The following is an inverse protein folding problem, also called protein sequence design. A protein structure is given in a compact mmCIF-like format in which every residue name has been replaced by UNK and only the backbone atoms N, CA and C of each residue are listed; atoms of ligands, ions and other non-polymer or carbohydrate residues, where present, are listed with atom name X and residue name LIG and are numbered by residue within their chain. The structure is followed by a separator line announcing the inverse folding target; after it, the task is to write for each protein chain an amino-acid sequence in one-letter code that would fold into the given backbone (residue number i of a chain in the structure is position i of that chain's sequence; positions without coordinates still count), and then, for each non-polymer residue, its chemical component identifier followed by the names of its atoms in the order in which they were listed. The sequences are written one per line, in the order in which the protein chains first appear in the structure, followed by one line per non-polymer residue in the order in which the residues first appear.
data_IF_755991405226
#
_entry.id   IF_755991405226
#
_cell.length_a   1.000
_cell.length_b   1.000
_cell.length_c   1.000
_cell.angle_alpha   90.00
_cell.angle_beta   90.00
_cell.angle_gamma   90.00
#
_symmetry.space_group_name_H-M   'P 1'
#
loop_
_entity.id
_entity.type
_entity.pdbx_description
1 polymer ?
#
# COMPACT_ATOMS: atom_id res chain seq x y z
N UNK A 1 5.60 23.43 5.77
CA UNK A 1 5.98 23.87 6.84
C UNK A 1 6.38 25.51 7.07
N UNK A 2 5.62 26.16 7.81
CA UNK A 2 5.84 27.93 7.82
C UNK A 2 7.18 27.84 8.75
N UNK A 3 8.07 28.50 8.15
CA UNK A 3 9.54 28.90 8.81
C UNK A 3 9.29 29.61 9.90
N UNK A 4 8.65 31.06 9.34
CA UNK A 4 8.28 32.03 9.73
C UNK A 4 7.42 32.03 11.17
N UNK A 5 6.63 30.83 11.30
CA UNK A 5 6.01 30.91 12.17
C UNK A 5 6.36 29.70 13.04
N UNK A 6 7.03 28.91 12.73
CA UNK A 6 8.35 28.04 14.05
C UNK A 6 8.95 29.09 14.87
N UNK A 7 9.48 30.10 13.97
CA UNK A 7 10.46 30.75 14.90
C UNK A 7 9.57 32.01 15.67
N UNK A 8 8.40 32.61 15.06
CA UNK A 8 7.90 33.37 16.37
C UNK A 8 7.52 33.49 17.12
N UNK A 9 7.65 31.38 17.33
CA UNK A 9 7.44 30.53 18.76
C UNK A 9 8.07 30.27 19.43
N UNK A 10 9.70 30.91 19.08
CA UNK A 10 10.85 31.14 19.68
C UNK A 10 11.71 29.50 19.56
N UNK A 11 11.19 29.00 18.08
CA UNK A 11 11.92 27.59 17.63
C UNK A 11 13.33 28.25 16.97
N UNK A 12 14.33 27.81 16.88
CA UNK A 12 15.53 27.45 16.12
C UNK A 12 15.39 26.65 15.17
N UNK A 13 14.76 27.11 13.55
CA UNK A 13 14.50 26.30 12.72
C UNK A 13 15.75 26.59 11.79
N UNK A 14 16.37 25.47 11.39
CA UNK A 14 17.30 24.72 10.25
C UNK A 14 16.99 24.22 9.25
N UNK A 15 16.86 24.89 7.93
CA UNK A 15 17.08 24.25 6.79
C UNK A 15 18.25 23.67 5.89
N UNK A 16 17.68 22.49 5.72
CA UNK A 16 18.77 22.03 4.68
C UNK A 16 18.26 21.27 3.70
N UNK A 17 18.77 21.46 2.53
CA UNK A 17 17.87 20.92 0.79
C UNK A 17 19.23 20.33 0.32
N UNK A 18 18.88 19.26 0.41
CA UNK A 18 19.62 17.95 -0.35
C UNK A 18 19.26 18.22 -2.15
N UNK A 19 20.53 18.26 -2.40
CA UNK A 19 21.00 18.47 -4.26
C UNK A 19 21.41 17.05 -4.64
N UNK A 20 21.76 16.51 -4.17
CA UNK A 20 22.60 15.35 -4.85
C UNK A 20 21.36 13.84 -4.72
N UNK A 21 21.29 13.25 -5.78
CA UNK A 21 20.66 12.03 -5.69
C UNK A 21 21.50 10.79 -5.62
N UNK A 22 22.10 10.10 -4.91
CA UNK A 22 22.79 9.37 -4.75
C UNK A 22 22.48 8.08 -4.89
N UNK A 23 20.74 7.47 -5.41
CA UNK A 23 19.90 6.34 -5.56
C UNK A 23 20.55 5.63 -7.22
N UNK A 24 20.63 6.67 -7.79
CA UNK A 24 20.33 7.19 -9.28
C UNK A 24 21.64 7.59 -9.82
N UNK A 25 22.47 6.73 -11.47
CA UNK A 25 23.34 7.28 -11.55
C UNK A 25 22.92 8.82 -12.74
N UNK A 26 23.70 9.44 -12.53
CA UNK A 26 23.62 10.96 -13.38
C UNK A 26 23.00 10.08 -14.88
N UNK A 27 23.32 9.30 -15.51
CA UNK A 27 23.13 8.58 -16.84
C UNK A 27 21.75 8.17 -16.79
N UNK A 28 21.29 7.74 -15.68
CA UNK A 28 19.93 6.70 -15.83
C UNK A 28 18.88 7.65 -16.21
N UNK A 29 18.03 7.17 -16.96
CA UNK A 29 17.23 7.94 -17.60
C UNK A 29 15.82 8.00 -16.73
N UNK A 30 15.81 7.19 -15.96
CA UNK A 30 14.71 7.91 -14.64
C UNK A 30 15.41 8.41 -14.26
N UNK A 31 16.36 8.94 -14.07
CA UNK A 31 16.36 10.23 -12.96
C UNK A 31 16.25 11.54 -14.26
N UNK A 32 17.06 11.58 -15.49
CA UNK A 32 16.79 12.05 -16.45
C UNK A 32 14.95 12.64 -16.36
N UNK A 33 14.36 12.01 -16.48
CA UNK A 33 12.53 11.84 -16.81
C UNK A 33 12.20 12.44 -15.71
N UNK A 34 12.90 12.04 -14.17
CA UNK A 34 12.55 12.75 -12.80
C UNK A 34 12.86 14.09 -12.71
N UNK A 35 14.14 14.11 -13.20
CA UNK A 35 14.35 15.87 -13.22
C UNK A 35 13.16 16.94 -14.11
N UNK A 36 13.45 16.29 -15.13
CA UNK A 36 12.74 16.76 -16.45
C UNK A 36 11.09 16.84 -16.16
N UNK A 37 10.19 16.01 -15.00
CA UNK A 37 9.01 16.62 -14.78
C UNK A 37 9.38 17.36 -13.68
N UNK A 38 10.28 17.74 -12.68
CA UNK A 38 10.07 18.64 -11.69
C UNK A 38 10.61 20.24 -11.95
N UNK A 39 11.14 20.06 -13.30
CA UNK A 39 11.59 21.21 -13.67
C UNK A 39 10.39 21.86 -14.80
N UNK A 40 9.28 21.05 -15.13
CA UNK A 40 8.39 21.50 -15.67
C UNK A 40 7.29 20.96 -15.08
N UNK A 41 6.89 21.66 -13.49
CA UNK A 41 5.87 20.89 -12.77
C UNK A 41 4.77 21.91 -13.35
N UNK A 42 5.24 22.76 -13.31
CA UNK A 42 4.29 24.34 -13.54
C UNK A 42 3.79 24.63 -15.13
N UNK A 43 4.87 23.82 -15.74
CA UNK A 43 4.21 23.80 -17.35
C UNK A 43 4.09 22.08 -17.87
N UNK A 44 3.01 21.39 -17.23
CA UNK A 44 2.98 19.87 -17.40
C UNK A 44 2.40 19.71 -18.77
N UNK A 45 1.90 20.75 -19.86
CA UNK A 45 2.04 20.50 -20.92
C UNK A 45 2.84 20.11 -22.19
N UNK A 46 4.10 20.42 -21.92
CA UNK A 46 5.62 20.02 -22.37
C UNK A 46 5.40 18.93 -21.64
N UNK A 47 5.38 17.99 -20.65
CA UNK A 47 5.58 16.75 -20.74
C UNK A 47 5.58 15.12 -21.46
N UNK A 48 7.02 14.99 -21.79
CA UNK A 48 7.05 14.42 -22.35
C UNK A 48 7.88 13.19 -21.75
N UNK A 49 7.93 11.97 -21.57
CA UNK A 49 8.75 11.01 -21.11
C UNK A 49 9.78 10.46 -21.84
N UNK A 50 10.65 10.40 -22.06
CA UNK A 50 11.74 9.68 -23.07
C UNK A 50 11.89 8.38 -22.68
N UNK A 51 12.10 7.51 -23.78
CA UNK A 51 13.24 5.85 -23.65
C UNK A 51 14.46 6.14 -23.62
N UNK A 52 15.08 5.17 -22.70
CA UNK A 52 16.38 4.55 -22.57
C UNK A 52 16.77 3.62 -22.28
N UNK A 53 17.76 2.85 -22.13
CA UNK A 53 18.48 1.51 -21.80
C UNK A 53 17.36 1.13 -20.92
N UNK A 54 17.11 1.62 -20.07
CA UNK A 54 16.66 1.61 -18.23
C UNK A 54 14.71 2.24 -18.17
N UNK A 55 14.35 2.79 -19.19
CA UNK A 55 13.43 3.24 -19.18
C UNK A 55 12.48 2.92 -20.93
N UNK A 56 11.89 1.89 -20.61
CA UNK A 56 10.81 1.56 -22.03
C UNK A 56 9.26 1.68 -22.06
N UNK A 57 8.67 2.00 -23.11
CA UNK A 57 7.10 2.20 -23.02
C UNK A 57 6.25 0.79 -23.19
N UNK A 58 6.36 0.31 -22.39
CA UNK A 58 4.99 -0.81 -22.67
C UNK A 58 3.81 -0.63 -23.16
N UNK A 59 2.94 -1.30 -24.04
CA UNK A 59 1.71 -1.11 -24.44
C UNK A 59 0.90 -2.01 -24.15
N UNK A 60 -0.26 -2.17 -24.24
CA UNK A 60 -1.61 -2.96 -23.71
C UNK A 60 -1.06 -4.90 -24.62
N UNK A 61 -0.11 -5.18 -25.38
CA UNK A 61 -0.28 -6.20 -26.12
C UNK A 61 0.78 -6.74 -25.55
N UNK A 62 2.22 -5.62 -24.94
CA UNK A 62 3.15 -6.55 -24.36
C UNK A 62 3.42 -6.16 -22.71
N UNK A 63 2.60 -5.89 -22.42
CA UNK A 63 2.61 -5.35 -21.01
C UNK A 63 3.07 -6.89 -19.60
N UNK A 64 2.01 -7.58 -20.08
CA UNK A 64 1.65 -9.25 -19.72
C UNK A 64 3.18 -9.66 -19.87
N UNK A 65 3.85 -10.12 -20.79
CA UNK A 65 5.45 -10.40 -21.28
C UNK A 65 6.05 -9.91 -20.54
N UNK A 66 6.46 -8.69 -20.56
CA UNK A 66 7.55 -7.73 -20.02
C UNK A 66 7.25 -7.68 -18.56
N UNK A 67 6.24 -8.42 -18.04
CA UNK A 67 5.83 -8.18 -16.33
C UNK A 67 6.20 -9.78 -16.13
N UNK A 68 6.01 -10.82 -16.63
CA UNK A 68 6.28 -12.32 -16.32
C UNK A 68 7.38 -12.19 -16.68
N UNK A 69 8.39 -11.31 -17.65
CA UNK A 69 9.75 -11.32 -17.77
C UNK A 69 10.45 -11.16 -16.46
N UNK A 70 10.08 -9.85 -15.65
CA UNK A 70 10.22 -9.01 -14.57
C UNK A 70 10.16 -10.29 -13.44
N UNK A 71 9.24 -10.83 -13.52
CA UNK A 71 9.04 -12.13 -11.87
C UNK A 71 10.24 -12.50 -12.34
N UNK A 72 10.44 -13.43 -13.60
CA UNK A 72 11.43 -14.60 -13.97
C UNK A 72 12.97 -13.59 -13.82
N UNK A 73 12.85 -12.51 -13.69
CA UNK A 73 14.65 -12.32 -13.84
C UNK A 73 14.65 -11.44 -12.33
N UNK A 74 14.08 -10.73 -11.68
CA UNK A 74 14.39 -9.79 -10.27
C UNK A 74 13.13 -10.76 -9.24
N UNK A 75 12.52 -11.31 -9.67
CA UNK A 75 11.00 -11.98 -8.82
C UNK A 75 10.14 -10.74 -8.46
N UNK A 76 9.11 -11.30 -8.09
CA UNK A 76 8.26 -11.02 -7.78
C UNK A 76 8.48 -9.96 -6.53
N UNK A 77 9.50 -10.11 -5.49
CA UNK A 77 9.54 -9.00 -4.69
C UNK A 77 10.06 -7.41 -4.85
N UNK A 78 10.95 -7.91 -6.44
CA UNK A 78 11.31 -6.60 -6.40
C UNK A 78 10.97 -6.22 -8.25
N UNK A 79 9.27 -6.30 -8.00
CA UNK A 79 8.89 -6.20 -9.28
C UNK A 79 7.53 -5.15 -8.76
N UNK A 80 7.29 -4.23 -8.74
CA UNK A 80 6.01 -3.81 -9.05
C UNK A 80 5.30 -2.95 -9.95
N UNK A 81 3.66 -2.72 -10.13
CA UNK A 81 2.88 -2.23 -10.95
C UNK A 81 2.52 -0.49 -10.06
N UNK A 82 3.14 0.52 -10.29
CA UNK A 82 2.55 1.76 -9.85
C UNK A 82 1.19 2.44 -10.33
N UNK A 83 0.16 2.69 -9.60
CA UNK A 83 -0.61 3.32 -10.37
C UNK A 83 -1.40 4.85 -9.86
N UNK A 84 -2.01 5.72 -10.52
CA UNK A 84 -2.84 6.51 -9.98
C UNK A 84 -4.09 6.48 -8.94
N UNK A 85 -4.72 5.63 -9.37
CA UNK A 85 -5.92 5.28 -8.45
C UNK A 85 -5.98 3.83 -7.61
N UNK A 86 -6.53 3.74 -6.62
CA UNK A 86 -7.10 2.92 -6.06
C UNK A 86 -7.60 1.34 -6.20
N UNK A 87 -8.30 1.73 -7.54
CA UNK A 87 -9.44 1.24 -8.30
C UNK A 87 -8.75 0.56 -9.69
N UNK A 88 -7.20 1.44 -10.12
CA UNK A 88 -6.79 0.68 -11.29
C UNK A 88 -5.72 0.12 -10.13
N UNK A 89 -5.19 0.06 -9.17
CA UNK A 89 -3.97 -0.99 -8.31
C UNK A 89 -5.07 -1.90 -8.28
N UNK A 90 -5.87 -2.06 -7.29
CA UNK A 90 -7.04 -3.25 -7.17
C UNK A 90 -6.94 -4.06 -8.63
N UNK A 91 -7.17 -3.53 -9.59
CA UNK A 91 -7.41 -4.07 -10.53
C UNK A 91 -6.36 -4.68 -11.43
N UNK A 92 -5.50 -4.31 -11.31
CA UNK A 92 -3.62 -4.52 -12.04
C UNK A 92 -3.63 -5.96 -10.50
N UNK A 93 -3.55 -5.43 -8.93
CA UNK A 93 -3.08 -6.53 -8.57
C UNK A 93 -4.42 -7.84 -8.72
N UNK A 94 -5.68 -7.95 -8.79
CA UNK A 94 -6.33 -9.07 -9.18
C UNK A 94 -6.13 -9.56 -10.90
N UNK A 95 -5.72 -8.96 -11.24
CA UNK A 95 -5.58 -9.45 -12.68
C UNK A 95 -3.54 -10.30 -12.99
N UNK A 96 -3.13 -9.73 -11.95
CA UNK A 96 -1.47 -10.33 -11.93
C UNK A 96 -1.62 -11.36 -11.28
N UNK A 97 -2.28 -11.43 -9.95
CA UNK A 97 -2.65 -12.58 -8.95
C UNK A 97 -3.67 -14.10 -9.95
N UNK A 98 -4.79 -13.60 -10.95
CA UNK A 98 -5.28 -14.06 -11.03
C UNK A 98 -4.96 -14.96 -13.14
N UNK A 99 -4.04 -14.05 -13.81
CA UNK A 99 -4.15 -14.26 -15.16
C UNK A 99 -2.72 -14.66 -15.17
N UNK A 100 -1.65 -13.96 -13.99
CA UNK A 100 -0.28 -14.13 -14.38
C UNK A 100 0.34 -15.01 -13.84
N UNK A 101 -0.80 -15.35 -11.69
CA UNK A 101 0.38 -16.09 -11.34
C UNK A 101 -0.57 -17.42 -11.01
N UNK A 102 -1.62 -17.27 -11.81
CA UNK A 102 -2.95 -18.63 -11.77
C UNK A 102 -3.20 -18.83 -10.30
N UNK A 103 -2.96 -18.07 -9.17
CA UNK A 103 -3.93 -18.31 -7.82
C UNK A 103 -5.55 -17.92 -8.12
N UNK A 104 -5.74 -18.88 -7.66
CA UNK A 104 -7.39 -19.23 -7.41
C UNK A 104 -8.06 -18.59 -5.56
N UNK A 105 -9.00 -18.70 -5.44
CA UNK A 105 -10.04 -18.41 -4.62
C UNK A 105 -9.32 -17.21 -4.30
N UNK A 106 -9.77 -16.73 -2.86
CA UNK A 106 -9.60 -14.89 -2.31
C UNK A 106 -8.07 -15.28 -1.81
N UNK A 107 -7.55 -16.07 -1.45
CA UNK A 107 -6.08 -15.51 -0.80
C UNK A 107 -5.01 -16.95 -1.29
N UNK A 108 -4.04 -16.68 -1.48
CA UNK A 108 -3.10 -18.18 -1.38
C UNK A 108 -1.92 -17.64 -0.45
N UNK A 109 -1.09 -19.07 -0.09
CA UNK A 109 0.30 -18.63 0.52
C UNK A 109 1.08 -18.19 -0.67
N UNK A 110 2.39 -17.27 -0.45
CA UNK A 110 2.80 -16.59 -1.17
C UNK A 110 2.15 -15.07 -2.16
N UNK A 111 0.93 -14.96 -1.63
CA UNK A 111 0.28 -13.66 -2.01
C UNK A 111 0.97 -12.95 -1.12
N UNK A 112 1.24 -11.58 -1.71
CA UNK A 112 1.53 -10.29 -1.07
C UNK A 112 0.00 -9.59 -0.79
N UNK A 113 0.80 -9.18 0.40
CA UNK A 113 -0.58 -7.91 1.21
C UNK A 113 -0.27 -6.71 1.39
N UNK A 114 -1.06 -5.55 1.30
CA UNK A 114 -0.59 -4.52 1.77
C UNK A 114 -1.39 -4.47 3.18
N UNK A 115 -0.76 -3.69 4.64
CA UNK A 115 -1.25 -3.16 5.65
C UNK A 115 -2.15 -1.60 5.40
N UNK A 116 -3.27 -1.26 5.20
CA UNK A 116 -4.58 -0.85 4.93
C UNK A 116 -4.66 0.92 6.21
N UNK A 117 -4.40 0.06 7.16
CA UNK A 117 -4.14 0.87 8.79
C UNK A 117 -3.41 0.22 9.47
N UNK A 118 -2.72 1.77 10.23
CA UNK A 118 -1.74 1.28 11.56
C UNK A 118 -2.74 0.12 12.49
N UNK A 119 -1.73 -0.64 12.90
CA UNK A 119 -2.14 -1.56 13.25
C UNK A 119 -1.23 -1.78 14.72
N UNK A 120 -1.36 -1.82 16.04
CA UNK A 120 -0.99 -1.48 17.38
C UNK A 120 -1.19 -2.96 18.33
N UNK A 121 -1.87 -3.96 17.38
CA UNK A 121 -2.50 -5.49 18.32
C UNK A 121 -1.32 -6.14 18.28
N UNK A 122 -1.37 -6.72 16.74
CA UNK A 122 -0.57 -7.78 16.90
C UNK A 122 1.01 -7.99 16.75
N UNK A 123 1.72 -6.66 16.83
CA UNK A 123 3.17 -7.03 16.91
C UNK A 123 3.55 -6.75 18.52
N UNK A 124 2.59 -7.16 19.53
CA UNK A 124 3.41 -6.44 20.97
C UNK A 124 3.70 -8.04 21.60
N UNK A 125 3.08 -9.46 21.01
CA UNK A 125 3.94 -10.54 21.14
C UNK A 125 5.58 -10.46 20.41
N UNK A 126 6.03 -9.53 19.36
CA UNK A 126 6.96 -10.00 18.48
C UNK A 126 7.81 -8.63 19.30
N UNK A 127 7.12 -7.86 19.62
CA UNK A 127 8.13 -6.50 20.05
C UNK A 127 8.16 -5.47 18.98
N UNK A 128 7.03 -5.30 18.81
CA UNK A 128 6.59 -4.39 17.23
C UNK A 128 5.65 -3.63 17.98
N UNK A 129 5.88 -2.46 18.13
CA UNK A 129 4.91 -1.34 18.43
C UNK A 129 3.59 -1.20 17.95
N UNK A 130 4.18 -1.30 16.44
CA UNK A 130 3.40 -1.32 15.22
C UNK A 130 3.53 -1.71 14.68
N UNK A 131 2.71 -2.33 13.11
CA UNK A 131 2.52 -2.82 12.04
C UNK A 131 1.84 -1.58 11.23
N UNK A 132 2.38 -0.97 10.64
CA UNK A 132 2.49 0.80 9.88
C UNK A 132 1.27 0.10 8.59
N UNK A 133 0.42 1.57 8.40
CA UNK A 133 -0.44 1.54 7.42
C UNK A 133 0.83 1.50 5.98
N UNK A 134 0.88 0.72 4.94
CA UNK A 134 1.51 0.79 4.02
C UNK A 134 2.69 -0.62 3.72
N UNK A 135 2.81 -1.02 4.98
CA UNK A 135 3.67 -1.98 5.24
C UNK A 135 3.14 -3.62 4.15
N UNK A 136 4.38 -4.33 4.09
CA UNK A 136 3.95 -4.91 2.89
C UNK A 136 4.25 -6.57 3.66
N UNK A 137 3.91 -7.55 2.99
CA UNK A 137 3.84 -8.42 4.01
C UNK A 137 3.57 -9.90 2.89
N UNK A 138 4.07 -11.30 2.91
CA UNK A 138 3.61 -12.32 2.30
C UNK A 138 3.00 -13.46 3.27
N UNK A 139 2.16 -14.04 2.87
CA UNK A 139 0.81 -15.09 3.54
C UNK A 139 2.42 -16.47 3.35
N UNK A 140 2.31 -17.14 4.35
CA UNK A 140 3.70 -17.82 4.87
C UNK A 140 2.62 -19.06 5.14
N UNK A 141 1.02 -18.56 5.83
CA UNK A 141 0.22 -19.99 6.03
C UNK A 141 -1.39 -18.91 5.80
N UNK A 142 -2.40 -19.93 5.31
CA UNK A 142 -3.40 -19.69 5.34
C UNK A 142 -4.56 -20.27 6.46
N UNK A 143 -4.76 -19.45 8.17
CA UNK A 143 -5.72 -20.97 8.77
C UNK A 143 -6.93 -20.83 8.60
N UNK A 144 -7.55 -21.06 9.33
CA UNK A 144 -8.99 -21.07 9.48
C UNK A 144 -9.77 -19.53 9.47
N UNK A 145 -11.47 -19.42 8.71
CA UNK A 145 -12.46 -18.45 8.22
C UNK A 145 -12.79 -18.74 9.98
N UNK A 146 -13.55 -17.82 10.32
CA UNK A 146 -14.67 -17.40 11.50
C UNK A 146 -15.30 -16.39 10.78
N UNK A 147 -16.62 -16.40 10.71
CA UNK A 147 -17.93 -15.88 10.76
C UNK A 147 -18.20 -15.33 12.16
N UNK A 148 -18.29 -13.65 12.32
CA UNK A 148 -18.85 -13.40 13.73
C UNK A 148 -18.44 -11.53 13.59
N UNK A 149 -19.87 -11.78 14.25
CA UNK A 149 -20.20 -9.78 13.96
C UNK A 149 -21.23 -9.40 12.55
N UNK A 150 -21.38 -10.64 11.70
CA UNK A 150 -21.30 -10.57 10.26
C UNK A 150 -20.46 -10.21 9.65
N UNK A 151 -19.28 -10.60 10.07
CA UNK A 151 -18.27 -10.56 9.06
C UNK A 151 -17.20 -11.53 9.34
N UNK A 152 -16.26 -11.88 8.07
CA UNK A 152 -15.49 -13.02 7.85
C UNK A 152 -13.74 -12.76 8.47
N UNK A 153 -13.65 -13.41 9.21
CA UNK A 153 -12.26 -13.37 10.10
C UNK A 153 -11.60 -13.90 9.60
N UNK A 154 -10.04 -14.28 9.28
CA UNK A 154 -9.09 -15.52 8.59
C UNK A 154 -7.64 -15.30 9.63
N UNK A 155 -7.27 -16.21 9.66
CA UNK A 155 -6.31 -16.25 10.73
C UNK A 155 -5.12 -16.38 9.57
N UNK A 156 -4.24 -15.94 9.78
CA UNK A 156 -2.86 -15.89 8.48
C UNK A 156 -1.40 -15.95 9.32
N UNK A 157 -0.30 -16.25 8.49
CA UNK A 157 1.05 -16.23 9.73
C UNK A 157 1.92 -15.40 8.40
N UNK A 158 1.82 -13.82 8.39
CA UNK A 158 2.42 -13.41 7.01
C UNK A 158 4.13 -12.58 8.03
N UNK A 159 4.61 -12.98 6.47
CA UNK A 159 6.17 -12.37 6.65
C UNK A 159 6.32 -10.71 6.67
N UNK A 160 6.84 -10.43 7.31
CA UNK A 160 6.85 -8.65 7.02
C UNK A 160 8.68 -8.92 7.04
N UNK A 161 9.53 -8.36 5.72
CA UNK A 161 10.59 -8.65 5.27
C UNK A 161 11.20 -6.86 6.01
N UNK A 162 10.72 -5.70 6.38
CA UNK A 162 11.04 -4.82 6.88
C UNK A 162 11.26 -5.06 8.42
N UNK A 163 10.33 -6.56 8.99
CA UNK A 163 10.88 -6.83 10.25
C UNK A 163 11.47 -7.96 10.41
N UNK A 164 11.59 -8.90 9.72
CA UNK A 164 12.33 -9.85 9.30
C UNK A 164 11.61 -10.98 10.16
N UNK A 165 10.06 -10.51 10.54
CA UNK A 165 9.27 -11.89 11.51
C UNK A 165 7.93 -12.27 10.51
N UNK A 166 8.00 -13.20 11.18
CA UNK A 166 6.50 -13.79 10.76
C UNK A 166 5.52 -13.87 11.92
N UNK A 167 4.41 -13.07 11.49
CA UNK A 167 3.34 -12.73 12.46
C UNK A 167 2.31 -13.17 12.32
N UNK A 168 1.68 -14.02 13.16
CA UNK A 168 -0.12 -14.69 13.11
C UNK A 168 -0.64 -13.28 13.48
N UNK A 169 -1.91 -13.27 12.37
CA UNK A 169 -2.49 -11.80 12.48
C UNK A 169 -4.28 -12.93 12.07
N UNK A 170 -5.24 -11.87 12.79
CA UNK A 170 -6.37 -12.31 11.95
C UNK A 170 -6.96 -10.68 11.43
N UNK A 171 -6.70 -11.11 10.03
CA UNK A 171 -7.51 -10.21 9.08
C UNK A 171 -9.03 -9.93 8.93
N UNK A 172 -9.45 -8.81 8.59
CA UNK A 172 -11.11 -9.21 8.19
C UNK A 172 -11.05 -8.93 6.57
N UNK A 173 -11.87 -9.84 6.35
CA UNK A 173 -11.38 -10.50 5.19
C UNK A 173 -12.38 -9.55 4.10
N UNK A 174 -13.00 -8.81 4.43
CA UNK A 174 -13.74 -7.54 3.77
C UNK A 174 -13.17 -6.77 3.10
N UNK A 175 -12.04 -6.00 3.97
CA UNK A 175 -11.16 -5.05 3.81
C UNK A 175 -10.83 -5.62 2.48
N UNK A 176 -10.09 -7.06 1.92
CA UNK A 176 -9.89 -7.14 0.62
C UNK A 176 -10.98 -6.38 -0.91
N UNK A 177 -11.59 -6.08 -0.32
CA UNK A 177 -12.51 -5.94 -1.92
C UNK A 177 -12.69 -3.86 -1.50
N UNK A 178 -12.66 -3.70 -0.62
CA UNK A 178 -12.51 -2.38 -0.29
C UNK A 178 -11.45 -1.32 -1.57
N UNK A 179 -12.07 -1.00 -2.33
CA UNK A 179 -11.22 0.17 -3.61
C UNK A 179 -10.89 1.64 -2.76
N UNK A 180 -11.62 1.96 -1.96
CA UNK A 180 -11.75 3.27 -1.67
C UNK A 180 -11.45 3.55 -0.02
N UNK A 181 -10.92 4.37 0.29
CA UNK A 181 -10.79 4.81 1.70
C UNK A 181 -12.23 4.87 2.07
N UNK A 182 -13.35 5.95 1.33
CA UNK A 182 -14.57 5.69 2.11
C UNK A 182 -15.34 4.18 2.39
N UNK A 183 -15.20 3.30 1.49
CA UNK A 183 -15.79 2.05 1.69
C UNK A 183 -15.08 1.21 3.18
N UNK A 184 -13.57 1.63 3.04
CA UNK A 184 -13.13 1.04 4.11
C UNK A 184 -13.74 1.52 5.57
N UNK A 185 -13.63 3.46 5.28
CA UNK A 185 -14.07 3.55 6.59
C UNK A 185 -15.80 3.45 7.27
N UNK A 186 -16.37 2.66 6.17
CA UNK A 186 -17.77 2.53 6.21
C UNK A 186 -17.68 1.17 7.01
N UNK A 187 -16.56 0.57 6.51
CA UNK A 187 -16.59 -0.94 6.82
C UNK A 187 -16.00 -1.03 7.96
N UNK A 188 -15.20 -0.56 8.94
CA UNK A 188 -15.09 -0.19 10.27
C UNK A 188 -16.17 0.48 10.75
N UNK A 189 -16.96 1.60 10.55
CA UNK A 189 -18.25 2.04 11.38
C UNK A 189 -18.87 0.53 11.80
N UNK A 190 -19.38 -0.03 10.58
CA UNK A 190 -20.34 -1.63 10.43
C UNK A 190 -19.70 -2.39 11.74
N UNK A 191 -18.27 -2.49 11.86
CA UNK A 191 -17.99 -3.30 12.84
C UNK A 191 -17.57 -3.20 13.66
N UNK A 192 -17.22 -1.71 14.42
CA UNK A 192 -17.02 -0.97 15.51
C UNK A 192 -18.52 -0.81 16.08
N UNK A 193 -20.05 -0.44 15.41
CA UNK A 193 -21.42 -0.75 15.98
C UNK A 193 -21.53 -2.38 16.31
N UNK A 194 -21.29 -2.81 15.28
CA UNK A 194 -21.76 -4.66 15.43
C UNK A 194 -20.70 -5.39 17.36
N UNK A 195 -19.73 -4.66 16.70
CA UNK A 195 -18.66 -5.57 18.39
C UNK A 195 -19.18 -4.55 19.73
N UNK A 196 -19.51 -3.58 19.36
CA UNK A 196 -20.06 -2.66 20.64
C UNK A 196 -21.75 -2.61 21.31
N UNK A 197 -22.68 -3.56 20.20
CA UNK A 197 -23.90 -4.29 20.73
C UNK A 197 -23.27 -5.74 21.02
N UNK A 198 -22.11 -6.16 20.79
CA UNK A 198 -21.96 -7.91 21.42
C UNK A 198 -21.80 -7.27 22.84
N UNK A 199 -21.20 -6.51 22.83
CA UNK A 199 -20.08 -5.97 24.85
C UNK A 199 -21.52 -4.85 25.04
N UNK A 200 -22.54 -4.82 24.67
CA UNK A 200 -23.67 -4.05 25.67
C UNK A 200 -23.91 -4.13 26.81
N UNK A 201 -23.81 -5.38 26.86
CA UNK A 201 -24.35 -6.15 28.17
C UNK A 201 -22.93 -5.76 29.25
N UNK A 202 -21.90 -5.28 29.07
CA UNK A 202 -20.86 -4.66 29.95
C UNK A 202 -22.04 -3.31 30.58
N UNK A 203 -22.15 -3.20 31.85
CA UNK A 203 -23.04 -2.18 32.06
C UNK A 203 -21.70 -0.53 31.86
N UNK A 204 -20.92 -0.63 32.16
CA UNK A 204 -19.85 0.20 32.76
C UNK A 204 -19.07 0.38 31.47
N UNK A 205 -19.50 1.64 30.78
CA UNK A 205 -18.82 2.26 29.57
C UNK A 205 -16.92 2.11 29.35
N UNK A 206 -16.55 2.75 30.26
CA UNK A 206 -15.29 2.40 31.03
C UNK A 206 -14.77 1.04 30.47
N UNK A 207 -15.21 0.10 31.16
CA UNK A 207 -14.56 -1.47 31.00
C UNK A 207 -15.40 -1.97 29.68
N UNK A 208 -16.52 -1.30 29.33
CA UNK A 208 -16.59 -1.75 28.27
C UNK A 208 -15.87 -1.67 26.52
N UNK A 209 -15.53 -0.66 26.56
CA UNK A 209 -14.35 -0.11 25.79
C UNK A 209 -13.39 -0.64 25.93
N UNK A 210 -12.50 -0.62 27.05
CA UNK A 210 -11.41 -1.68 27.63
C UNK A 210 -11.19 -2.94 26.87
N UNK A 211 -12.12 -3.73 27.23
CA UNK A 211 -12.21 -4.60 26.63
C UNK A 211 -12.69 -4.85 25.04
N UNK A 212 -13.31 -3.99 24.27
CA UNK A 212 -13.22 -3.54 22.88
C UNK A 212 -12.07 -3.45 22.44
N UNK A 213 -10.85 -2.54 23.10
CA UNK A 213 -10.05 -2.65 22.38
C UNK A 213 -8.88 -3.97 22.61
N UNK A 214 -9.60 -4.80 23.88
CA UNK A 214 -8.51 -5.79 23.89
C UNK A 214 -9.12 -6.87 22.63
N UNK A 215 -10.16 -6.82 21.92
CA UNK A 215 -10.80 -7.82 21.35
C UNK A 215 -9.79 -7.68 19.74
N UNK A 216 -8.96 -9.07 19.77
CA UNK A 216 -8.72 -9.08 18.60
C UNK A 216 -9.72 -9.10 17.01
N UNK A 217 -10.86 -9.50 17.16
CA UNK A 217 -11.42 -9.30 15.56
C UNK A 217 -11.97 -7.64 15.54
N UNK A 218 -12.61 -6.61 16.86
CA UNK A 218 -12.23 -5.56 16.32
C UNK A 218 -10.53 -4.95 15.78
N UNK A 219 -9.71 -5.28 16.25
CA UNK A 219 -8.16 -5.18 15.85
C UNK A 219 -8.12 -5.58 15.12
N UNK A 220 -8.42 -6.69 14.01
CA UNK A 220 -8.77 -7.35 12.42
C UNK A 220 -7.49 -6.45 11.99
N UNK A 221 -6.67 -6.94 11.11
CA UNK A 221 -5.78 -6.20 10.46
C UNK A 221 -6.64 -6.02 9.12
N UNK A 222 -6.43 -5.04 8.50
CA UNK A 222 -6.86 -4.63 7.66
C UNK A 222 -6.17 -4.67 5.81
N UNK A 223 -6.45 -5.45 5.31
CA UNK A 223 -5.42 -5.62 4.29
C UNK A 223 -6.01 -5.52 2.59
N UNK A 224 -5.19 -5.31 1.86
CA UNK A 224 -5.46 -5.51 0.45
C UNK A 224 -3.93 -6.13 -0.57
N UNK A 225 -4.08 -6.87 -1.62
CA UNK A 225 -3.09 -7.47 -2.46
C UNK A 225 -2.49 -6.43 -2.82
N UNK A 226 -1.24 -6.53 -2.98
CA UNK A 226 -0.44 -5.44 -3.25
C UNK A 226 0.82 -5.55 -3.90
N UNK A 227 0.49 -6.81 -5.38
CA UNK A 227 1.06 -7.02 -6.68
C UNK A 227 1.21 -5.18 -7.45
N UNK A 228 -0.28 -4.33 -7.09
CA UNK A 228 0.13 -3.14 -7.63
C UNK A 228 -0.28 -2.31 -6.70
N UNK A 229 0.29 -1.51 -6.46
CA UNK A 229 -0.17 -0.05 -5.46
C UNK A 229 -0.38 1.22 -6.12
N UNK A 230 -0.96 2.02 -5.20
CA UNK A 230 -0.73 3.55 -5.96
C UNK A 230 0.81 4.74 -5.59
N UNK A 231 0.87 5.35 -6.07
CA UNK A 231 2.52 6.17 -6.25
C UNK A 231 1.95 6.74 -4.88
N UNK A 232 1.32 7.41 -4.41
CA UNK A 232 1.58 7.53 -2.50
C UNK A 232 2.23 6.27 -1.85
N UNK A 233 1.71 5.42 -2.15
CA UNK A 233 1.81 4.06 -0.91
C UNK A 233 3.08 3.42 -1.92
N UNK A 234 3.53 3.73 -3.23
CA UNK A 234 5.39 3.64 -3.84
C UNK A 234 5.94 4.56 -2.72
N UNK A 235 6.00 5.59 -2.33
CA UNK A 235 6.82 6.65 -1.98
C UNK A 235 7.77 6.15 -0.86
N UNK A 236 8.97 6.04 -0.72
CA UNK A 236 9.97 5.76 -0.35
C UNK A 236 10.61 4.23 -0.40
N UNK A 237 9.57 3.68 -1.26
CA UNK A 237 10.18 2.20 -1.72
C UNK A 237 11.06 2.27 -2.45
N UNK A 238 11.76 1.13 -2.81
CA UNK A 238 12.46 0.54 -4.11
C UNK A 238 12.19 -0.52 -4.42
N UNK A 239 12.48 -0.73 -5.89
CA UNK A 239 12.26 -1.88 -6.64
C UNK A 239 13.26 -1.86 -7.63
N UNK A 240 13.75 -3.43 -8.41
CA UNK A 240 14.77 -3.49 -9.88
C UNK A 240 13.54 -3.01 -10.82
N UNK A 241 12.57 -3.34 -10.71
CA UNK A 241 11.84 -3.06 -11.94
C UNK A 241 10.50 -2.60 -11.78
N UNK A 242 9.58 -1.41 -12.30
CA UNK A 242 8.96 -1.00 -11.77
C UNK A 242 7.72 -0.68 -13.10
N UNK A 243 6.42 -0.74 -13.28
CA UNK A 243 5.79 -0.45 -14.30
C UNK A 243 4.53 0.61 -13.75
N UNK A 244 4.78 2.17 -14.29
CA UNK A 244 3.92 3.27 -14.11
C UNK A 244 2.70 3.49 -15.25
N UNK A 245 1.42 2.96 -14.58
CA UNK A 245 0.76 3.27 -15.51
C UNK A 245 -0.14 4.67 -14.80
N UNK A 246 0.24 6.23 -15.74
CA UNK A 246 -0.66 7.06 -15.42
C UNK A 246 -1.67 6.97 -15.63
N UNK A 247 -2.37 5.85 -16.07
CA UNK A 247 -4.09 6.32 -16.79
C UNK A 247 -3.92 7.17 -18.00
N UNK A 248 -5.38 7.12 -18.18
CA UNK A 248 -6.19 8.26 -19.15
C UNK A 248 -6.12 9.50 -18.58
N UNK A 249 -5.07 10.46 -18.23
CA UNK A 249 -5.28 11.21 -18.21
C UNK A 249 -4.78 12.50 -19.35
N UNK A 250 -6.61 13.35 -20.00
CA UNK A 250 -6.33 14.39 -20.83
C UNK A 250 -5.28 15.36 -20.43
N UNK A 251 -4.57 16.00 -21.29
CA UNK A 251 -3.03 16.66 -20.95
C UNK A 251 -3.62 17.74 -20.09
N UNK A 252 -4.91 18.26 -20.54
CA UNK A 252 -5.29 19.30 -19.57
C UNK A 252 -5.71 19.24 -17.92
N UNK A 253 -5.99 17.82 -17.65
CA UNK A 253 -6.20 17.87 -16.33
C UNK A 253 -5.11 17.07 -15.29
N UNK A 254 -3.95 17.72 -15.77
CA UNK A 254 -2.81 17.12 -15.10
C UNK A 254 -2.26 18.06 -14.63
N UNK A 255 -2.87 18.43 -13.29
CA UNK A 255 -1.83 19.86 -12.38
C UNK A 255 -0.91 19.58 -11.38
N UNK A 256 -0.64 20.22 -11.19
CA UNK A 256 0.72 20.03 -10.13
C UNK A 256 0.58 19.77 -9.08
N UNK A 257 -0.60 19.39 -8.43
CA UNK A 257 -0.39 19.12 -7.50
C UNK A 257 -0.80 17.28 -7.72
N UNK A 258 -1.00 17.13 -8.95
CA UNK A 258 -0.55 15.10 -9.27
C UNK A 258 0.49 14.94 -9.24
N UNK A 259 1.91 15.44 -10.14
CA UNK A 259 3.11 15.27 -10.25
C UNK A 259 4.45 14.80 -8.80
#
# INVERSE_FOLDING_TARGET
LDINKLESIGLDVKTHTLTEVLRQSEESGILINATHIRENIDNPQNLTLQCFPDVKRADGSNFVEYLEGSFSEVGMEETLVVTRSNKMASLYANGIRNRILSKEGMLSNGDKLMVLKNNYFFGNDYGLELIANGDMAEIVRIGKTKELYGFNFRNLTLYFSDYSYEIDVTILEESLTCVTPAELQELNAKLFKAVEEDYAHIKSKRERYKKMREDKYLNALQVKLAYAITCHKAQGGQWKHIYVDMGRVKKEEIDTSYM
#
